data_IF_526291258132
#
_entry.id   IF_526291258132
#
_cell.length_a   1.000
_cell.length_b   1.000
_cell.length_c   1.000
_cell.angle_alpha   90.00
_cell.angle_beta   90.00
_cell.angle_gamma   90.00
#
_symmetry.space_group_name_H-M   'P 1'
#
loop_
_entity.id
_entity.type
_entity.pdbx_description
1 polymer ?
#
# COMPACT_ATOMS: atom_id res chain seq x y z
N UNK A 1 4.29 -31.12 25.95
CA UNK A 1 5.01 -30.32 24.99
C UNK A 1 3.92 -29.26 23.82
N UNK A 2 3.37 -28.77 24.56
CA UNK A 2 2.27 -28.24 23.99
C UNK A 2 2.26 -26.84 22.63
N UNK A 3 2.21 -27.50 21.32
CA UNK A 3 1.63 -26.34 20.29
C UNK A 3 1.40 -25.41 20.40
N UNK A 4 2.01 -24.20 20.14
CA UNK A 4 0.83 -23.00 20.85
C UNK A 4 -0.23 -22.85 19.77
N UNK A 5 -1.06 -22.73 20.41
CA UNK A 5 -2.40 -22.56 19.12
C UNK A 5 -2.36 -21.45 18.81
N UNK A 6 -2.15 -20.72 17.22
CA UNK A 6 -2.49 -19.90 16.84
C UNK A 6 -3.42 -19.18 16.77
N UNK A 7 -3.51 -18.06 17.79
CA UNK A 7 -5.13 -17.47 17.94
C UNK A 7 -5.95 -17.79 16.89
N UNK A 8 -6.80 -17.58 16.87
CA UNK A 8 -8.08 -17.29 15.79
C UNK A 8 -8.17 -16.23 14.91
N UNK A 9 -7.13 -15.04 15.24
CA UNK A 9 -6.75 -14.22 14.33
C UNK A 9 -6.21 -13.88 12.99
N UNK A 10 -5.11 -15.73 13.10
CA UNK A 10 -4.55 -15.89 11.43
C UNK A 10 -5.38 -16.20 10.55
N UNK A 11 -6.97 -15.89 10.40
CA UNK A 11 -7.25 -16.75 9.38
C UNK A 11 -7.67 -15.78 8.36
N UNK A 12 -7.49 -15.85 7.58
CA UNK A 12 -8.18 -15.27 5.89
C UNK A 12 -9.81 -14.40 6.25
N UNK A 13 -10.61 -14.56 6.83
CA UNK A 13 -11.85 -13.95 7.17
C UNK A 13 -10.97 -12.54 8.48
N UNK A 14 -10.81 -12.70 9.29
CA UNK A 14 -9.64 -11.90 9.86
C UNK A 14 -8.91 -10.79 9.49
N UNK A 15 -8.23 -11.50 8.37
CA UNK A 15 -7.09 -10.45 7.41
C UNK A 15 -8.34 -9.46 6.25
N UNK A 16 -8.99 -10.26 5.81
CA UNK A 16 -10.20 -9.49 5.07
C UNK A 16 -11.00 -8.41 6.10
N UNK A 17 -11.22 -8.50 7.06
CA UNK A 17 -12.20 -7.96 8.26
C UNK A 17 -11.25 -6.54 7.96
N UNK A 18 -10.05 -6.78 8.67
CA UNK A 18 -8.88 -5.92 8.79
C UNK A 18 -9.06 -4.85 7.75
N UNK A 19 -9.00 -5.54 6.55
CA UNK A 19 -8.64 -5.01 5.16
C UNK A 19 -9.41 -3.86 5.06
N UNK A 20 -10.82 -4.18 5.11
CA UNK A 20 -11.81 -3.88 5.02
C UNK A 20 -12.31 -2.42 5.51
N UNK A 21 -11.63 -2.48 6.98
CA UNK A 21 -11.77 -2.18 7.94
C UNK A 21 -11.23 -0.48 7.78
N UNK A 22 -9.78 -0.65 6.95
CA UNK A 22 -8.26 0.14 7.19
C UNK A 22 -8.80 1.25 5.60
N UNK A 23 -9.19 -0.17 4.62
CA UNK A 23 -9.50 0.48 3.00
C UNK A 23 -10.86 0.08 2.47
N UNK A 24 -11.56 0.65 3.18
CA UNK A 24 -13.12 0.35 2.65
C UNK A 24 -13.58 0.54 0.98
N UNK A 25 -12.75 1.73 0.69
CA UNK A 25 -13.17 1.63 -0.58
C UNK A 25 -12.22 0.85 -1.83
N UNK A 26 -11.72 0.08 -1.19
CA UNK A 26 -11.03 -0.79 -2.23
C UNK A 26 -11.39 -2.29 -1.72
N UNK A 27 -12.10 -3.49 -3.51
CA UNK A 27 -12.48 -4.73 -3.74
C UNK A 27 -11.72 -5.72 -3.19
N UNK A 28 -11.48 -6.40 -2.21
CA UNK A 28 -10.47 -6.75 -1.28
C UNK A 28 -10.51 -8.52 -1.59
N UNK A 29 -9.95 -9.22 -2.60
CA UNK A 29 -9.34 -10.40 -3.13
C UNK A 29 -8.40 -10.81 -2.23
N UNK A 30 -8.57 -11.46 -1.24
CA UNK A 30 -7.48 -12.59 -0.60
C UNK A 30 -7.85 -13.90 -0.99
N UNK A 31 -6.29 -14.06 -1.58
CA UNK A 31 -5.80 -15.31 -2.07
C UNK A 31 -5.55 -16.65 -1.21
N UNK A 32 -5.95 -18.00 -1.78
CA UNK A 32 -5.08 -18.89 -1.23
C UNK A 32 -3.71 -19.26 -1.16
N UNK A 33 -3.18 -19.00 -0.28
CA UNK A 33 -1.89 -19.83 0.52
C UNK A 33 -1.65 -21.22 0.64
N UNK A 34 -0.62 -21.92 0.25
CA UNK A 34 0.14 -23.03 0.64
C UNK A 34 1.10 -22.77 1.89
N UNK A 35 1.11 -21.59 2.01
CA UNK A 35 1.86 -21.17 3.43
C UNK A 35 1.02 -20.42 4.62
N UNK A 36 1.29 -21.79 5.52
CA UNK A 36 -0.11 -21.33 6.65
C UNK A 36 0.03 -20.19 7.56
N UNK A 37 1.94 -19.53 7.43
CA UNK A 37 2.51 -18.25 8.01
C UNK A 37 2.39 -16.64 7.10
N UNK A 38 1.67 -17.08 5.98
CA UNK A 38 1.69 -16.24 4.47
C UNK A 38 0.29 -16.19 4.57
N UNK A 39 -0.43 -14.89 4.43
CA UNK A 39 -1.74 -14.76 3.96
C UNK A 39 -1.65 -13.46 2.59
N UNK A 40 -1.97 -13.52 1.17
CA UNK A 40 -2.16 -12.59 0.59
C UNK A 40 -3.14 -12.05 -0.04
N UNK A 41 -3.38 -10.39 -0.32
CA UNK A 41 -4.56 -10.24 -0.68
C UNK A 41 -3.78 -9.09 -1.47
N UNK A 42 -5.27 -8.64 -2.58
CA UNK A 42 -5.26 -7.89 -3.82
C UNK A 42 -6.58 -7.05 -3.66
N UNK A 43 -6.20 -5.70 -3.48
CA UNK A 43 -7.51 -4.20 -3.09
C UNK A 43 -7.27 -4.06 -4.98
N UNK A 44 -8.44 -3.65 -5.22
CA UNK A 44 -8.87 -3.03 -6.16
C UNK A 44 -9.61 -1.67 -5.87
N UNK A 45 -9.51 -0.17 -6.60
CA UNK A 45 -9.88 0.86 -6.14
C UNK A 45 -10.45 1.58 -7.56
N UNK A 46 -11.84 1.51 -7.69
CA UNK A 46 -12.18 1.66 -9.29
C UNK A 46 -13.32 2.86 -8.87
N UNK A 47 -13.86 3.89 -9.73
CA UNK A 47 -14.48 4.98 -10.20
C UNK A 47 -15.33 4.48 -11.43
N UNK A 48 -16.60 4.37 -11.21
CA UNK A 48 -17.09 4.16 -13.02
C UNK A 48 -16.35 2.67 -13.43
N UNK A 49 -16.09 2.70 -14.79
CA UNK A 49 -15.32 1.60 -14.98
C UNK A 49 -14.00 1.63 -15.21
N UNK A 50 -13.10 2.96 -14.67
CA UNK A 50 -11.81 3.38 -14.12
C UNK A 50 -11.24 2.90 -13.34
N UNK A 51 -9.92 2.15 -13.63
CA UNK A 51 -9.34 1.23 -12.09
C UNK A 51 -8.38 2.84 -11.95
N UNK A 52 -8.66 2.72 -10.60
CA UNK A 52 -7.75 4.26 -10.10
C UNK A 52 -6.47 3.75 -9.19
N UNK A 53 -6.72 2.72 -8.59
CA UNK A 53 -5.42 1.77 -7.63
C UNK A 53 -5.63 0.51 -7.34
N UNK A 54 -4.08 -0.14 -7.40
CA UNK A 54 -4.61 -1.52 -7.21
C UNK A 54 -3.38 -1.39 -5.52
N UNK A 55 -3.41 -2.09 -4.24
CA UNK A 55 -2.84 -3.12 -3.46
C UNK A 55 -2.73 -3.96 -3.57
N UNK A 56 -1.40 -4.52 -3.51
CA UNK A 56 -0.76 -5.68 -2.96
C UNK A 56 -0.78 -5.66 -1.59
N UNK A 57 -1.40 -6.53 -0.53
CA UNK A 57 -0.90 -6.51 1.05
C UNK A 57 -0.53 -8.37 1.35
N UNK A 58 0.86 -8.25 2.15
CA UNK A 58 1.21 -9.65 2.57
C UNK A 58 1.12 -9.66 3.88
N UNK A 59 0.46 -10.51 4.75
CA UNK A 59 0.84 -10.43 6.16
C UNK A 59 1.78 -11.91 6.32
N UNK A 60 2.59 -11.63 7.23
CA UNK A 60 3.80 -12.61 7.30
C UNK A 60 3.62 -12.94 8.42
N UNK A 61 3.74 -14.29 9.25
CA UNK A 61 4.22 -14.42 10.63
C UNK A 61 5.71 -14.99 10.31
N UNK A 62 6.89 -14.82 11.09
CA UNK A 62 7.68 -14.98 11.10
C UNK A 62 8.40 -15.85 12.55
N UNK A 63 9.40 -16.75 12.79
CA UNK A 63 9.85 -16.95 14.09
C UNK A 63 9.03 -16.96 15.03
N UNK A 64 9.34 -16.61 16.36
CA UNK A 64 8.97 -16.28 17.45
C UNK A 64 7.38 -15.69 17.67
N UNK A 65 6.54 -15.87 16.37
CA UNK A 65 5.40 -15.33 16.25
C UNK A 65 5.41 -14.10 16.14
N UNK A 66 6.13 -13.13 15.30
CA UNK A 66 6.29 -11.82 14.91
C UNK A 66 5.57 -11.81 13.62
N UNK A 67 4.48 -10.54 13.46
CA UNK A 67 3.56 -10.19 12.25
C UNK A 67 4.22 -9.08 12.07
N UNK A 68 4.72 -9.23 10.28
CA UNK A 68 5.00 -8.44 9.69
C UNK A 68 3.51 -8.29 8.66
N UNK A 69 3.62 -6.93 8.08
CA UNK A 69 2.47 -6.32 6.85
C UNK A 69 3.30 -5.52 5.75
N UNK A 70 3.44 -6.30 4.72
CA UNK A 70 4.15 -5.54 3.54
C UNK A 70 2.91 -5.08 2.57
N UNK A 71 2.69 -4.02 2.41
CA UNK A 71 2.19 -3.24 1.04
C UNK A 71 2.56 -2.49 0.14
N UNK A 72 2.22 -3.24 -0.90
CA UNK A 72 2.83 -2.33 -2.30
C UNK A 72 1.58 -1.95 -2.86
N UNK A 73 1.80 -0.64 -4.09
CA UNK A 73 0.66 0.19 -4.41
C UNK A 73 1.49 0.08 -5.97
N UNK A 74 0.44 -0.06 -6.86
CA UNK A 74 0.36 0.78 -8.52
C UNK A 74 -0.80 1.24 -8.44
N UNK A 75 -0.79 2.47 -9.81
CA UNK A 75 -1.27 3.20 -10.46
C UNK A 75 -2.66 2.57 -11.19
N UNK A 76 -2.37 2.76 -12.37
CA UNK A 76 -3.98 2.49 -13.28
C UNK A 76 -3.45 1.03 -13.69
N UNK A 77 -4.17 -0.07 -13.47
CA UNK A 77 -3.80 -1.46 -14.23
C UNK A 77 -3.50 -2.90 -13.54
N UNK A 78 -3.84 -3.14 -13.48
CA UNK A 78 -3.35 -4.64 -13.07
C UNK A 78 -1.97 -5.41 -13.26
N UNK A 79 -1.43 -4.97 -14.02
CA UNK A 79 -0.12 -5.12 -14.76
C UNK A 79 0.74 -3.97 -14.54
N UNK A 80 0.36 -2.96 -13.92
CA UNK A 80 1.34 -1.53 -13.60
C UNK A 80 2.32 -1.98 -12.54
N UNK A 81 3.69 -1.74 -13.15
CA UNK A 81 4.80 -1.90 -11.72
C UNK A 81 4.22 -1.02 -10.67
N UNK A 82 4.84 -1.79 -9.62
CA UNK A 82 4.86 -1.56 -8.39
C UNK A 82 5.17 -0.60 -8.27
N UNK A 83 4.73 0.76 -7.58
CA UNK A 83 5.43 2.04 -7.93
C UNK A 83 6.19 2.11 -5.92
N UNK A 84 5.69 1.39 -4.99
CA UNK A 84 6.36 1.81 -3.94
C UNK A 84 6.11 0.33 -3.28
N UNK A 85 6.99 0.23 -1.79
CA UNK A 85 6.72 -1.06 -0.93
C UNK A 85 6.73 -0.55 0.19
N UNK A 86 5.77 -0.51 1.32
CA UNK A 86 6.08 -0.56 2.24
C UNK A 86 6.13 -1.50 3.69
N UNK A 87 6.91 -1.52 4.87
CA UNK A 87 6.83 -2.63 5.32
C UNK A 87 6.89 -2.36 6.56
N UNK A 88 5.86 -3.35 7.63
CA UNK A 88 5.44 -2.37 8.84
C UNK A 88 5.03 -3.83 9.90
N UNK A 89 4.92 -3.01 11.28
CA UNK A 89 4.34 -4.40 12.16
C UNK A 89 2.87 -4.25 12.23
N UNK A 90 2.53 -3.36 11.81
CA UNK A 90 1.03 -3.17 11.40
C UNK A 90 0.41 -2.52 10.03
N UNK A 91 -0.56 -3.22 9.77
CA UNK A 91 -1.40 -3.23 8.40
C UNK A 91 -1.23 -1.02 8.26
N UNK A 92 -1.99 -0.91 9.03
CA UNK A 92 -2.10 0.44 8.96
C UNK A 92 -1.07 1.44 9.58
N UNK A 93 0.05 1.20 9.68
CA UNK A 93 1.74 1.68 9.61
C UNK A 93 2.17 1.28 7.98
N UNK A 94 1.58 0.13 7.51
CA UNK A 94 2.23 -0.19 6.56
C UNK A 94 1.57 0.29 5.14
N UNK A 95 0.10 0.79 5.21
CA UNK A 95 -0.52 1.88 4.45
C UNK A 95 0.07 3.05 4.75
N UNK A 96 -0.09 3.84 5.95
CA UNK A 96 0.89 4.89 6.29
C UNK A 96 1.92 5.70 5.77
N UNK A 97 2.66 4.61 5.42
CA UNK A 97 4.51 4.46 4.78
C UNK A 97 3.85 4.86 3.35
N UNK A 98 3.10 3.80 2.35
CA UNK A 98 2.78 4.22 0.90
C UNK A 98 2.19 5.50 1.34
N UNK A 99 1.41 5.97 2.05
CA UNK A 99 0.83 8.05 1.59
C UNK A 99 2.08 8.67 2.11
N UNK A 100 2.54 8.56 3.08
CA UNK A 100 3.68 9.21 2.96
C UNK A 100 4.51 9.20 1.83
N UNK A 101 4.68 8.23 1.09
CA UNK A 101 5.69 8.22 -0.17
C UNK A 101 5.03 9.16 -1.16
N UNK A 102 3.79 8.74 -1.58
CA UNK A 102 3.26 9.59 -2.77
C UNK A 102 3.05 11.08 -2.12
N UNK A 103 3.04 11.54 -1.05
CA UNK A 103 2.77 12.92 -0.25
C UNK A 103 4.13 13.17 -0.61
N UNK A 104 5.13 12.68 -0.12
CA UNK A 104 6.79 13.17 -0.87
C UNK A 104 6.61 13.42 -2.13
N UNK A 105 6.57 12.49 -2.68
CA UNK A 105 6.35 12.53 -3.95
C UNK A 105 5.50 13.73 -5.08
N UNK A 106 4.76 13.88 -4.31
CA UNK A 106 3.56 14.93 -4.46
C UNK A 106 4.60 16.47 -4.28
N UNK A 107 5.00 16.56 -3.42
CA UNK A 107 5.61 17.55 -2.57
C UNK A 107 7.00 17.89 -3.80
N UNK A 108 7.84 16.95 -4.33
CA UNK A 108 9.08 17.32 -4.88
C UNK A 108 8.51 17.34 -6.40
N UNK A 109 7.09 16.82 -7.10
CA UNK A 109 6.90 17.81 -8.11
C UNK A 109 6.21 18.80 -8.01
N UNK A 110 5.80 19.31 -7.18
CA UNK A 110 5.80 20.78 -7.22
C UNK A 110 6.83 21.43 -6.91
N UNK A 111 7.65 21.49 -6.44
CA UNK A 111 9.03 21.96 -6.09
C UNK A 111 9.29 22.38 -7.56
N UNK A 112 9.48 21.12 -8.37
CA UNK A 112 9.86 21.08 -9.90
C UNK A 112 9.17 22.08 -10.54
N UNK A 113 7.93 22.07 -10.98
CA UNK A 113 6.90 23.08 -10.94
C UNK A 113 7.02 24.21 -11.25
N UNK A 114 7.54 24.89 -9.87
CA UNK A 114 7.46 25.72 -9.13
C UNK A 114 9.45 26.34 -9.67
N UNK A 115 10.01 25.62 -9.74
CA UNK A 115 11.14 25.99 -10.16
C UNK A 115 11.10 26.41 -12.15
N UNK A 116 10.42 25.55 -12.58
CA UNK A 116 10.03 25.65 -14.14
C UNK A 116 9.48 27.26 -14.30
N UNK A 117 8.64 27.23 -13.35
CA UNK A 117 7.49 28.86 -13.33
C UNK A 117 8.40 29.85 -13.21
N UNK A 118 9.42 29.58 -12.09
CA UNK A 118 10.62 30.77 -12.19
C UNK A 118 11.22 30.89 -13.09
N UNK A 119 11.60 30.14 -13.31
CA UNK A 119 13.15 30.26 -15.17
C UNK A 119 11.89 31.04 -15.88
N UNK A 120 10.12 30.74 -16.31
CA UNK A 120 9.75 31.28 -17.03
C UNK A 120 9.75 32.87 -16.98
N UNK A 121 9.81 32.88 -15.73
CA UNK A 121 9.66 34.66 -15.06
C UNK A 121 11.07 35.71 -15.17
N UNK A 122 11.73 34.53 -14.89
CA UNK A 122 13.58 35.27 -14.83
C UNK A 122 14.10 35.12 -16.39
N UNK A 123 13.48 36.59 -16.97
CA UNK A 123 14.72 37.35 -18.09
C UNK A 123 13.56 38.42 -18.52
N UNK A 124 13.37 39.85 -18.22
CA UNK A 124 13.01 40.91 -18.52
C UNK A 124 12.70 42.16 -17.85
N UNK A 125 13.69 42.54 -16.89
CA UNK A 125 14.05 43.42 -15.90
C UNK A 125 15.28 43.65 -16.26
N UNK A 126 16.54 44.20 -16.47
CA UNK A 126 17.35 44.88 -16.28
C UNK A 126 17.45 45.83 -17.27
N UNK A 127 16.74 46.80 -17.35
CA UNK A 127 16.95 48.14 -18.20
C UNK A 127 18.00 48.93 -17.41
#
# INVERSE_FOLDING_TARGET
>A
MTVPTFSNEFTSAHFRKELTRLMPGYQWTVHKSTNENRLEATGIQSSGFNRLSTLSVVRSVHGQGVVTYSAKSAGYGRRARWLHANTDITLASALRGLQNFYEAQAGLFRKHASSLERGRTAQGGDE
#
